data_IF_708587048002
#
_entry.id   IF_708587048002
#
_cell.length_a   1.000
_cell.length_b   1.000
_cell.length_c   1.000
_cell.angle_alpha   90.00
_cell.angle_beta   90.00
_cell.angle_gamma   90.00
#
_symmetry.space_group_name_H-M   'P 1'
#
loop_
_entity.id
_entity.type
_entity.pdbx_description
1 polymer ?
#
# COMPACT_ATOMS: atom_id res chain seq x y z
N UNK A 1 8.67 -32.04 -2.37
CA UNK A 1 8.35 -31.74 -3.58
C UNK A 1 9.52 -30.80 -3.34
N UNK A 2 10.45 -30.52 -4.45
CA UNK A 2 11.20 -29.79 -4.92
C UNK A 2 10.46 -28.71 -6.08
N UNK A 3 10.89 -27.52 -4.97
CA UNK A 3 10.44 -25.99 -6.19
C UNK A 3 11.64 -25.43 -6.61
N UNK A 4 11.81 -24.87 -7.94
CA UNK A 4 12.42 -24.14 -8.51
C UNK A 4 11.29 -22.55 -8.73
N UNK A 5 12.23 -21.37 -8.61
CA UNK A 5 11.38 -20.39 -9.46
C UNK A 5 12.16 -20.13 -10.90
N UNK A 6 11.17 -19.86 -11.73
CA UNK A 6 11.58 -19.60 -13.14
C UNK A 6 11.58 -17.60 -12.73
N UNK A 7 11.76 -16.88 -12.98
CA UNK A 7 11.79 -16.00 -13.04
C UNK A 7 12.36 -14.52 -13.97
N UNK A 8 11.91 -13.34 -14.24
CA UNK A 8 12.24 -12.43 -14.69
C UNK A 8 12.36 -10.69 -14.00
N UNK A 9 13.35 -10.13 -14.11
CA UNK A 9 13.00 -8.84 -13.39
C UNK A 9 13.83 -7.56 -14.82
N UNK A 10 12.33 -6.66 -14.69
CA UNK A 10 12.84 -5.38 -15.46
C UNK A 10 12.78 -3.91 -14.82
N UNK A 11 13.47 -2.90 -14.98
CA UNK A 11 13.20 -2.07 -14.41
C UNK A 11 14.01 -0.73 -15.52
N UNK A 12 12.52 0.15 -15.89
CA UNK A 12 12.50 1.15 -16.62
C UNK A 12 12.42 2.14 -16.44
N UNK A 13 13.45 3.62 -16.86
CA UNK A 13 13.17 5.04 -16.23
C UNK A 13 11.38 5.69 -16.15
N UNK A 14 11.14 5.17 -17.17
CA UNK A 14 9.42 5.71 -17.52
C UNK A 14 9.99 7.17 -17.95
N UNK A 15 8.62 7.96 -18.47
CA UNK A 15 8.98 9.16 -19.59
C UNK A 15 9.04 10.29 -19.00
N UNK A 16 8.71 10.21 -17.52
CA UNK A 16 9.25 12.04 -16.77
C UNK A 16 10.00 11.99 -16.18
N UNK A 17 11.03 10.99 -15.40
CA UNK A 17 12.22 11.16 -14.81
C UNK A 17 13.54 11.21 -15.61
N UNK A 18 14.12 11.92 -14.71
CA UNK A 18 15.70 12.18 -15.70
C UNK A 18 16.26 10.63 -15.43
N UNK A 19 16.62 10.39 -13.92
CA UNK A 19 17.46 8.86 -13.86
C UNK A 19 16.17 8.21 -13.18
N UNK A 20 16.86 6.62 -12.68
CA UNK A 20 16.50 5.75 -11.90
C UNK A 20 16.65 5.45 -10.55
N UNK A 21 15.82 5.78 -9.86
CA UNK A 21 16.27 5.82 -8.43
C UNK A 21 15.50 4.25 -8.24
N UNK A 22 14.68 3.39 -8.75
CA UNK A 22 14.44 2.12 -8.68
C UNK A 22 15.36 1.42 -8.55
N UNK A 23 15.58 -0.15 -7.34
CA UNK A 23 16.69 -1.14 -7.84
C UNK A 23 15.79 -2.70 -7.63
N UNK A 24 15.99 -3.61 -8.15
CA UNK A 24 15.72 -4.81 -7.96
C UNK A 24 16.34 -5.75 -8.43
N UNK A 25 16.16 -6.93 -7.75
CA UNK A 25 17.06 -8.41 -8.00
C UNK A 25 15.94 -9.68 -7.78
N UNK A 26 16.64 -10.59 -8.44
CA UNK A 26 16.24 -12.03 -8.69
C UNK A 26 17.14 -13.31 -9.05
N UNK A 27 16.39 -14.10 -8.11
CA UNK A 27 17.23 -15.26 -7.91
C UNK A 27 16.34 -16.40 -7.72
N UNK A 28 17.27 -17.92 -7.62
CA UNK A 28 16.35 -18.95 -7.41
C UNK A 28 15.83 -19.28 -6.58
N UNK A 29 15.99 -18.13 -5.26
CA UNK A 29 15.02 -18.24 -3.81
C UNK A 29 14.96 -17.05 -3.35
N UNK A 30 15.14 -16.30 -3.97
CA UNK A 30 14.84 -14.51 -3.17
C UNK A 30 14.65 -13.31 -4.98
N UNK A 31 13.63 -12.69 -3.99
CA UNK A 31 12.93 -11.64 -5.03
C UNK A 31 12.89 -10.06 -4.69
N UNK A 32 13.23 -9.17 -4.77
CA UNK A 32 13.28 -8.28 -4.03
C UNK A 32 13.23 -6.83 -5.06
N UNK A 33 12.17 -5.60 -4.52
CA UNK A 33 11.86 -4.50 -5.35
C UNK A 33 12.81 -3.54 -4.06
N UNK A 34 13.00 -2.49 -4.28
CA UNK A 34 13.37 -1.35 -3.45
C UNK A 34 13.09 -0.17 -4.47
N UNK A 35 11.96 1.19 -4.38
CA UNK A 35 11.88 2.31 -4.86
C UNK A 35 12.47 3.23 -4.12
N UNK A 36 13.18 3.91 -5.01
CA UNK A 36 14.42 5.02 -4.51
C UNK A 36 13.78 6.57 -4.31
N UNK A 37 13.18 6.78 -2.86
CA UNK A 37 13.32 8.12 -2.72
C UNK A 37 14.04 9.07 -2.09
N UNK A 38 14.48 10.50 -2.63
CA UNK A 38 15.06 11.76 -2.84
C UNK A 38 15.39 12.48 -2.90
N UNK A 39 15.96 13.82 -2.75
CA UNK A 39 16.38 14.74 -3.49
C UNK A 39 17.15 14.52 -4.42
N UNK A 40 17.79 15.21 -5.40
CA UNK A 40 19.42 14.69 -6.08
C UNK A 40 20.22 13.92 -6.32
N UNK A 41 19.42 12.98 -6.63
CA UNK A 41 19.29 11.33 -6.67
C UNK A 41 20.13 10.68 -5.54
N UNK A 42 19.75 10.54 -4.61
CA UNK A 42 19.74 9.69 -3.13
C UNK A 42 19.42 8.60 -3.34
N UNK A 43 18.10 8.81 -4.11
CA UNK A 43 17.17 7.66 -4.07
C UNK A 43 18.03 6.80 -4.80
N UNK A 44 18.57 6.98 -5.74
CA UNK A 44 19.57 5.40 -6.24
C UNK A 44 20.42 4.98 -5.57
N UNK A 45 20.58 5.59 -4.55
CA UNK A 45 21.59 5.00 -3.40
C UNK A 45 21.28 3.92 -2.57
N UNK A 46 19.51 4.71 -2.07
CA UNK A 46 19.15 4.11 -1.03
C UNK A 46 18.71 2.54 -1.07
N UNK A 47 18.09 2.87 -2.51
CA UNK A 47 17.68 1.55 -3.25
C UNK A 47 18.79 0.52 -3.29
N UNK A 48 20.00 1.07 -3.95
CA UNK A 48 20.97 -0.19 -4.35
C UNK A 48 20.96 -0.40 -2.89
N UNK A 49 21.56 0.17 -1.56
CA UNK A 49 21.90 0.15 -0.78
C UNK A 49 20.83 -1.31 0.23
N UNK A 50 19.80 -0.69 -0.20
CA UNK A 50 18.58 -2.11 0.44
C UNK A 50 18.82 -3.01 -0.30
N UNK A 51 18.31 -3.28 -1.74
CA UNK A 51 18.70 -4.79 -2.14
C UNK A 51 20.25 -5.39 -2.31
N UNK A 52 21.34 -4.52 -2.29
CA UNK A 52 22.78 -5.26 -1.65
C UNK A 52 22.94 -5.74 -0.26
N UNK A 53 21.48 -5.27 0.47
CA UNK A 53 21.84 -6.04 1.64
C UNK A 53 20.50 -7.47 1.84
N UNK A 54 19.60 -7.38 0.72
CA UNK A 54 19.14 -8.43 0.86
C UNK A 54 19.70 -9.82 -0.17
N UNK A 55 20.40 -9.18 -0.93
CA UNK A 55 20.82 -10.08 -2.35
C UNK A 55 22.00 -10.84 -1.43
N UNK A 56 22.53 -10.64 -0.17
CA UNK A 56 23.46 -11.72 0.62
C UNK A 56 22.89 -12.88 0.91
N UNK A 57 21.52 -12.53 1.43
CA UNK A 57 20.20 -13.47 1.55
C UNK A 57 20.02 -14.89 0.58
N UNK A 58 20.81 -14.31 -0.18
CA UNK A 58 20.86 -15.45 -1.68
C UNK A 58 22.35 -16.26 -2.09
N UNK A 59 23.69 -16.38 -1.32
CA UNK A 59 24.59 -16.60 -1.29
C UNK A 59 24.57 -17.81 0.77
N UNK A 60 24.10 -16.84 1.14
CA UNK A 60 23.47 -17.82 2.56
C UNK A 60 22.55 -18.79 2.29
N UNK A 61 23.21 -20.23 2.44
CA UNK A 61 22.28 -21.48 2.49
C UNK A 61 22.10 -21.75 3.73
N UNK A 62 20.96 -20.63 4.47
CA UNK A 62 20.20 -21.12 5.61
C UNK A 62 19.72 -22.13 5.74
N UNK A 63 19.47 -22.99 6.93
CA UNK A 63 18.58 -23.95 7.71
C UNK A 63 18.05 -23.68 8.43
N UNK A 64 17.87 -22.19 8.90
CA UNK A 64 17.37 -21.20 10.18
C UNK A 64 16.56 -20.58 9.99
N UNK A 65 15.44 -19.73 10.82
CA UNK A 65 14.13 -19.34 10.40
C UNK A 65 14.44 -17.99 9.37
N UNK A 66 13.77 -18.12 8.23
CA UNK A 66 13.13 -16.93 7.55
C UNK A 66 12.83 -15.85 7.78
N UNK A 67 12.10 -16.05 8.65
CA UNK A 67 11.55 -14.42 9.48
C UNK A 67 12.59 -13.54 9.80
N UNK A 68 13.23 -14.48 10.48
CA UNK A 68 14.78 -13.84 11.26
C UNK A 68 15.76 -13.05 10.96
N UNK A 69 15.88 -14.43 9.83
CA UNK A 69 17.28 -13.84 8.60
C UNK A 69 16.89 -12.87 7.61
N UNK A 70 15.71 -12.83 7.34
CA UNK A 70 15.05 -11.32 5.99
C UNK A 70 15.03 -10.04 7.33
N UNK A 71 14.17 -9.81 8.20
CA UNK A 71 14.19 -9.17 9.01
C UNK A 71 15.32 -8.52 9.89
N UNK A 72 16.69 -9.96 10.00
CA UNK A 72 17.95 -9.09 10.35
C UNK A 72 18.40 -7.90 8.80
N UNK A 73 18.44 -8.73 7.81
CA UNK A 73 18.73 -8.06 6.29
C UNK A 73 18.38 -6.56 6.48
N UNK A 74 16.83 -6.28 6.73
CA UNK A 74 16.14 -4.85 6.74
C UNK A 74 16.74 -4.59 7.87
N UNK A 75 17.03 -4.90 9.23
CA UNK A 75 17.90 -4.02 10.04
C UNK A 75 18.99 -4.06 9.61
N UNK A 76 19.64 -4.64 8.81
CA UNK A 76 20.99 -4.20 7.87
C UNK A 76 21.37 -2.87 6.93
N UNK A 77 20.14 -3.06 6.27
CA UNK A 77 19.91 -1.75 5.09
C UNK A 77 19.64 -1.18 5.91
N UNK A 78 18.79 -0.77 6.71
CA UNK A 78 18.28 0.39 7.62
C UNK A 78 19.49 1.21 8.18
N UNK A 79 20.55 0.02 8.94
CA UNK A 79 21.56 0.73 9.83
C UNK A 79 22.97 0.91 8.79
N UNK A 80 23.19 0.46 7.81
CA UNK A 80 23.77 0.77 6.33
C UNK A 80 23.43 2.60 5.94
N UNK A 81 22.17 2.51 5.45
CA UNK A 81 21.33 3.98 5.73
C UNK A 81 22.54 4.72 6.62
N UNK A 82 21.68 4.55 7.65
CA UNK A 82 22.22 5.77 8.87
C UNK A 82 23.66 6.03 9.40
N UNK A 83 24.06 4.98 8.73
CA UNK A 83 26.26 5.34 8.65
C UNK A 83 26.22 5.93 7.97
N UNK A 84 25.47 5.91 6.68
CA UNK A 84 25.82 6.80 5.18
C UNK A 84 25.29 8.07 5.78
N UNK A 85 23.96 8.49 6.48
CA UNK A 85 23.41 9.89 6.50
C UNK A 85 24.75 10.20 7.63
N UNK A 86 24.92 9.42 8.80
CA UNK A 86 25.94 9.89 9.35
C UNK A 86 27.44 10.31 8.54
N UNK A 87 27.55 9.83 8.17
CA UNK A 87 29.06 10.24 7.25
C UNK A 87 28.69 11.42 6.43
N UNK A 88 27.60 11.37 5.66
CA UNK A 88 27.20 13.03 4.81
C UNK A 88 26.00 13.31 4.55
N UNK A 89 25.82 14.38 6.11
CA UNK A 89 24.76 15.13 6.31
C UNK A 89 23.92 15.46 4.91
N UNK A 90 24.83 15.83 3.53
CA UNK A 90 23.92 16.04 2.55
C UNK A 90 22.83 15.00 2.01
N UNK A 91 22.99 13.66 2.67
CA UNK A 91 22.09 12.51 2.06
C UNK A 91 20.92 12.22 3.31
N UNK A 92 20.59 13.44 3.82
CA UNK A 92 19.16 13.53 4.91
C UNK A 92 18.48 13.55 4.22
N UNK A 93 17.30 12.69 4.51
CA UNK A 93 15.99 12.66 3.61
C UNK A 93 16.10 11.88 2.10
N UNK A 94 17.18 10.86 1.99
CA UNK A 94 17.14 9.99 1.19
C UNK A 94 16.45 8.71 2.26
N UNK A 95 15.67 7.95 1.23
CA UNK A 95 15.18 7.01 1.41
C UNK A 95 14.70 5.86 0.69
N UNK A 96 14.12 4.85 0.72
CA UNK A 96 13.84 3.12 0.36
C UNK A 96 12.80 2.69 0.50
N UNK A 97 11.62 2.20 -0.26
CA UNK A 97 10.55 1.11 0.13
C UNK A 97 11.62 -0.11 0.29
N UNK A 98 10.93 -1.30 0.63
CA UNK A 98 11.48 -2.52 0.65
C UNK A 98 10.40 -3.42 0.76
N UNK A 99 10.41 -4.33 -0.45
CA UNK A 99 9.15 -5.14 -0.92
C UNK A 99 10.14 -6.54 -1.35
N UNK A 100 10.28 -7.71 -0.29
CA UNK A 100 11.24 -8.83 -1.14
C UNK A 100 10.54 -10.37 -0.22
N UNK A 101 10.81 -11.11 -1.20
CA UNK A 101 10.33 -12.47 -0.40
C UNK A 101 11.52 -13.55 -0.85
N UNK A 102 11.85 -14.27 -0.16
CA UNK A 102 12.88 -15.34 0.57
C UNK A 102 12.10 -16.50 0.88
N UNK A 103 12.82 -17.68 -0.35
CA UNK A 103 12.27 -19.23 -0.34
C UNK A 103 12.99 -20.18 0.59
N UNK A 104 12.44 -20.75 1.29
CA UNK A 104 13.20 -22.43 1.59
C UNK A 104 12.29 -23.48 1.59
N UNK A 105 12.43 -24.22 0.12
CA UNK A 105 11.06 -25.92 0.23
C UNK A 105 9.97 -24.43 -0.52
N UNK A 106 8.95 -24.74 -0.06
CA UNK A 106 7.82 -24.74 -0.27
C UNK A 106 7.44 -23.31 0.72
N UNK A 107 8.41 -22.80 1.79
CA UNK A 107 8.12 -21.61 2.39
C UNK A 107 8.66 -20.55 2.11
N UNK A 108 7.70 -19.61 2.46
CA UNK A 108 8.77 -18.67 1.87
C UNK A 108 8.07 -16.93 2.83
N UNK A 109 9.51 -16.46 3.14
CA UNK A 109 9.05 -15.15 4.21
C UNK A 109 8.77 -14.14 3.30
N UNK A 110 7.75 -13.24 3.36
CA UNK A 110 7.81 -11.60 2.22
C UNK A 110 7.81 -10.87 4.20
N UNK A 111 8.45 -9.83 3.55
CA UNK A 111 8.55 -8.62 4.28
C UNK A 111 8.61 -7.55 3.45
N UNK A 112 7.46 -6.37 3.90
CA UNK A 112 6.96 -5.35 3.00
C UNK A 112 7.20 -3.97 4.11
N UNK A 113 7.77 -2.79 3.66
CA UNK A 113 7.88 -1.42 3.93
C UNK A 113 7.99 -0.40 3.10
N UNK A 114 6.54 0.47 2.79
CA UNK A 114 6.58 1.34 1.84
C UNK A 114 5.07 1.04 1.44
N UNK A 115 4.92 1.06 -0.28
CA UNK A 115 3.88 1.16 -1.09
C UNK A 115 3.96 0.32 -2.60
N UNK A 116 5.43 -0.30 -2.37
CA UNK A 116 5.89 -0.89 -3.63
C UNK A 116 5.60 -2.02 -3.52
N UNK A 117 4.29 -3.04 -4.16
CA UNK A 117 3.66 -3.89 -3.98
C UNK A 117 3.96 -5.63 -4.43
N UNK A 118 3.53 -6.75 -3.23
CA UNK A 118 3.68 -7.82 -3.73
C UNK A 118 1.98 -8.41 -4.43
N UNK A 119 1.63 -8.95 -4.88
CA UNK A 119 0.54 -9.82 -5.70
C UNK A 119 1.09 -11.92 -6.31
N UNK A 120 -0.01 -12.33 -5.34
CA UNK A 120 0.21 -13.77 -5.93
C UNK A 120 -1.43 -13.84 -6.87
N UNK A 121 -0.44 -14.43 -8.27
CA UNK A 121 -1.66 -14.88 -9.04
C UNK A 121 -1.87 -16.52 -8.61
N UNK A 122 -2.83 -17.23 -8.09
CA UNK A 122 -2.86 -18.39 -7.26
C UNK A 122 -4.43 -19.22 -8.10
N UNK A 123 -4.57 -20.11 -8.81
CA UNK A 123 -6.20 -20.70 -9.31
C UNK A 123 -6.79 -19.91 -10.63
N UNK A 124 -6.05 -19.31 -10.98
CA UNK A 124 -6.67 -18.38 -11.83
C UNK A 124 -7.71 -16.71 -11.10
N UNK A 125 -6.70 -16.41 -9.69
CA UNK A 125 -7.25 -15.11 -9.28
C UNK A 125 -5.66 -14.43 -8.57
N UNK A 126 -6.01 -13.36 -8.48
CA UNK A 126 -5.23 -12.63 -7.94
C UNK A 126 -5.16 -11.43 -6.77
N UNK A 127 -4.51 -11.89 -6.22
CA UNK A 127 -4.40 -11.10 -4.80
C UNK A 127 -3.06 -10.55 -4.41
N UNK A 128 -3.61 -9.25 -3.72
CA UNK A 128 -1.95 -8.37 -3.30
C UNK A 128 -1.71 -9.16 -2.15
N UNK A 129 -0.73 -9.42 -1.62
CA UNK A 129 0.06 -9.92 -0.34
C UNK A 129 0.54 -8.83 0.46
N UNK A 130 0.80 -7.40 -0.24
CA UNK A 130 1.55 -6.59 0.68
C UNK A 130 0.39 -5.48 0.77
N UNK A 131 0.30 -4.80 1.81
CA UNK A 131 -0.59 -3.79 2.60
C UNK A 131 -0.02 -2.49 2.56
N UNK A 132 -0.53 -1.64 1.48
CA UNK A 132 0.82 0.16 1.22
C UNK A 132 0.36 0.86 2.54
N UNK A 133 2.17 1.21 3.35
CA UNK A 133 2.26 2.03 4.12
C UNK A 133 2.24 3.05 3.74
N UNK A 134 1.06 3.95 2.96
CA UNK A 134 0.56 5.12 2.38
C UNK A 134 -0.05 5.96 3.32
N UNK A 135 -0.15 6.98 3.07
CA UNK A 135 -1.22 7.91 4.28
C UNK A 135 -2.85 7.65 3.65
N UNK A 136 -2.82 7.68 2.43
CA UNK A 136 -4.03 7.14 2.20
C UNK A 136 -4.64 5.68 2.32
N UNK A 137 -4.24 4.75 2.57
CA UNK A 137 -3.87 3.23 2.63
C UNK A 137 -4.62 3.41 4.27
N UNK A 138 -4.21 4.40 5.01
CA UNK A 138 -4.80 4.43 6.35
C UNK A 138 -5.89 5.17 6.44
N UNK A 139 -6.31 5.88 5.74
CA UNK A 139 -7.34 7.03 5.48
C UNK A 139 -8.41 5.68 5.04
N UNK A 140 -8.35 4.82 4.06
CA UNK A 140 -9.47 4.12 3.64
C UNK A 140 -9.12 2.63 5.08
N UNK A 141 -8.34 2.46 5.67
CA UNK A 141 -7.86 1.42 6.88
C UNK A 141 -8.98 2.50 8.01
N UNK A 142 -9.21 3.83 8.28
CA UNK A 142 -9.95 4.62 9.27
C UNK A 142 -11.19 4.54 8.58
N UNK A 143 -11.57 4.31 7.42
CA UNK A 143 -13.09 3.97 6.71
C UNK A 143 -13.26 5.79 6.54
N UNK A 144 -12.59 6.53 6.16
CA UNK A 144 -12.56 7.69 6.34
C UNK A 144 -12.46 8.41 4.79
N UNK A 145 -11.77 7.47 3.71
CA UNK A 145 -12.31 7.64 2.18
C UNK A 145 -12.48 6.13 2.21
N UNK A 146 -13.14 5.63 0.50
CA UNK A 146 -13.46 4.91 -0.46
C UNK A 146 -12.15 4.43 -1.16
N UNK A 147 -11.51 3.35 -1.71
CA UNK A 147 -10.50 2.74 -2.30
C UNK A 147 -10.39 3.41 -3.69
N UNK A 148 -11.62 4.04 -3.91
CA UNK A 148 -11.83 5.01 -5.87
C UNK A 148 -11.32 6.46 -5.29
N UNK A 149 -11.43 6.82 -4.49
CA UNK A 149 -10.89 8.26 -3.91
C UNK A 149 -9.65 7.75 -2.99
N UNK A 150 -9.17 6.82 -2.51
CA UNK A 150 -7.72 6.83 -2.54
C UNK A 150 -7.05 7.26 -3.83
N UNK A 151 -7.00 6.14 -4.74
CA UNK A 151 -6.25 6.22 -5.75
C UNK A 151 -6.75 7.59 -6.96
N UNK A 152 -7.67 8.48 -6.43
CA UNK A 152 -7.44 9.53 -7.34
C UNK A 152 -6.96 11.17 -6.08
N UNK A 153 -6.27 10.59 -4.95
CA UNK A 153 -5.73 11.58 -3.75
C UNK A 153 -4.94 12.14 -3.71
N UNK A 154 -4.82 13.52 -3.73
CA UNK A 154 -3.39 14.17 -4.37
C UNK A 154 -2.66 14.23 -3.68
N UNK A 155 -3.13 13.06 -2.25
CA UNK A 155 -1.77 13.08 -1.26
C UNK A 155 -1.60 11.32 -1.93
N UNK A 156 -1.89 11.09 -2.64
CA UNK A 156 -1.75 9.06 -2.80
C UNK A 156 -0.22 8.58 -1.92
N UNK A 157 0.49 9.49 -2.85
CA UNK A 157 2.42 9.16 -2.79
C UNK A 157 3.05 9.88 -1.46
N UNK A 158 2.18 10.12 -0.52
CA UNK A 158 2.50 9.82 0.98
C UNK A 158 3.15 8.74 1.73
N UNK A 159 4.37 8.58 1.92
CA UNK A 159 4.47 7.22 2.85
C UNK A 159 4.53 7.54 4.15
N UNK A 160 4.20 6.57 4.98
CA UNK A 160 4.10 6.66 6.63
C UNK A 160 5.50 5.74 6.73
N UNK A 161 5.60 4.69 6.18
CA UNK A 161 7.20 3.53 6.66
C UNK A 161 7.92 3.83 5.52
N UNK A 162 9.46 4.16 5.77
CA UNK A 162 10.26 3.70 4.17
C UNK A 162 11.39 3.68 5.21
N UNK A 163 12.26 2.66 4.74
CA UNK A 163 14.11 2.58 5.21
C UNK A 163 14.22 4.31 4.53
N UNK A 164 14.77 4.77 5.38
CA UNK A 164 15.43 6.04 6.02
C UNK A 164 16.42 6.08 6.48
N UNK A 165 17.07 5.34 6.88
CA UNK A 165 18.03 5.48 8.55
C UNK A 165 18.20 5.72 9.39
N UNK A 166 16.64 6.20 9.80
CA UNK A 166 16.26 7.16 11.07
C UNK A 166 15.27 6.32 12.25
N UNK A 167 15.48 6.24 13.26
CA UNK A 167 14.68 5.46 14.30
C UNK A 167 15.20 3.71 13.75
N UNK A 168 14.21 3.01 14.65
CA UNK A 168 14.08 1.67 14.43
C UNK A 168 12.73 0.84 13.38
N UNK A 169 12.80 0.44 12.46
CA UNK A 169 12.28 0.31 11.17
C UNK A 169 11.39 -0.96 12.00
N UNK A 170 10.01 -0.94 11.57
CA UNK A 170 8.92 -2.24 12.24
C UNK A 170 8.54 -2.54 10.76
N UNK A 171 9.14 -3.96 10.18
CA UNK A 171 8.51 -4.08 8.43
C UNK A 171 7.35 -4.96 8.73
N UNK A 172 6.71 -4.99 8.07
CA UNK A 172 5.30 -6.51 7.74
C UNK A 172 5.99 -7.45 7.35
N UNK A 173 6.19 -7.94 8.28
CA UNK A 173 6.61 -9.76 8.07
C UNK A 173 5.29 -10.50 8.00
N UNK A 174 5.70 -11.41 7.14
CA UNK A 174 4.89 -12.69 6.71
C UNK A 174 5.07 -13.95 6.42
N UNK A 175 4.90 -15.24 7.18
CA UNK A 175 5.33 -16.52 6.71
C UNK A 175 4.21 -17.43 5.80
N UNK A 176 4.43 -17.57 4.47
CA UNK A 176 3.64 -17.92 3.62
C UNK A 176 3.97 -19.54 2.87
N UNK A 177 3.24 -20.37 2.57
CA UNK A 177 3.57 -21.43 1.84
C UNK A 177 3.27 -21.12 0.05
N UNK A 178 4.06 -21.13 -0.68
CA UNK A 178 4.09 -21.60 -2.13
C UNK A 178 3.66 -22.88 -2.79
N UNK A 179 3.05 -22.96 -3.95
CA UNK A 179 2.28 -23.66 -4.66
C UNK A 179 2.59 -23.99 -5.79
N UNK A 180 2.98 -25.47 -6.52
CA UNK A 180 3.16 -25.36 -7.86
C UNK A 180 2.12 -24.48 -8.72
N UNK A 181 2.56 -23.86 -9.46
CA UNK A 181 1.73 -22.88 -10.97
C UNK A 181 1.22 -21.64 -9.78
N UNK A 182 1.85 -21.67 -8.87
CA UNK A 182 2.09 -19.94 -8.25
C UNK A 182 2.74 -19.24 -9.50
N UNK A 183 1.73 -17.81 -9.27
CA UNK A 183 2.85 -16.75 -10.09
C UNK A 183 2.92 -15.97 -9.10
N UNK A 184 3.97 -14.74 -8.76
CA UNK A 184 4.39 -13.57 -8.01
C UNK A 184 4.84 -12.76 -8.81
N UNK A 185 4.28 -11.72 -8.75
CA UNK A 185 4.61 -10.32 -9.05
C UNK A 185 4.97 -9.54 -8.15
N UNK A 186 6.05 -8.98 -7.77
CA UNK A 186 6.43 -7.38 -6.68
C UNK A 186 6.88 -6.10 -7.90
N UNK A 187 6.95 -4.74 -7.64
CA UNK A 187 6.79 -4.02 -8.56
C UNK A 187 6.67 -2.23 -7.68
N UNK A 188 7.18 -1.48 -7.92
CA UNK A 188 7.43 0.04 -7.57
C UNK A 188 6.02 0.58 -7.92
N UNK A 189 5.57 1.53 -7.22
CA UNK A 189 4.33 2.38 -7.48
C UNK A 189 4.51 2.93 -8.64
N UNK A 190 5.25 3.28 -9.76
CA UNK A 190 5.08 3.40 -10.98
C UNK A 190 4.54 2.24 -12.07
N UNK A 191 4.76 1.26 -11.82
CA UNK A 191 3.77 0.02 -12.33
C UNK A 191 2.19 0.17 -11.98
N UNK A 192 1.83 0.39 -10.82
CA UNK A 192 0.54 0.04 -9.98
C UNK A 192 -0.39 0.72 -9.91
N UNK A 193 0.52 2.48 -10.08
CA UNK A 193 -0.15 3.57 -10.48
C UNK A 193 -0.74 4.02 -11.39
N UNK A 194 -0.77 3.25 -12.31
CA UNK A 194 -0.88 3.33 -13.79
C UNK A 194 -1.98 1.92 -14.66
N UNK A 195 -1.14 1.28 -14.10
CA UNK A 195 -1.82 -0.24 -14.77
C UNK A 195 -2.58 -1.01 -13.55
N UNK A 196 -4.21 -0.67 -14.00
CA UNK A 196 -5.23 -1.61 -13.08
C UNK A 196 -4.96 -2.90 -13.06
N UNK A 197 -5.50 -2.98 -11.42
CA UNK A 197 -5.53 -4.65 -11.12
C UNK A 197 -5.92 -5.66 -11.84
N UNK A 198 -7.00 -5.00 -13.08
CA UNK A 198 -7.64 -5.83 -14.37
C UNK A 198 -6.89 -6.33 -15.20
N UNK A 199 -5.92 -5.31 -15.26
CA UNK A 199 -4.37 -5.17 -16.38
C UNK A 199 -3.72 -6.52 -15.92
N UNK A 200 -2.94 -6.06 -14.86
CA UNK A 200 -2.06 -6.76 -13.97
C UNK A 200 -2.46 -8.46 -14.15
N UNK A 201 -3.65 -8.77 -13.50
CA UNK A 201 -4.59 -9.82 -13.85
C UNK A 201 -4.79 -10.85 -15.22
N UNK A 202 -5.19 -9.71 -16.18
CA UNK A 202 -5.03 -10.76 -17.12
C UNK A 202 -3.75 -10.46 -18.13
N UNK A 203 -2.94 -9.85 -17.50
CA UNK A 203 -1.46 -10.01 -18.40
C UNK A 203 -0.81 -10.95 -17.57
N UNK A 204 -0.66 -11.24 -16.56
CA UNK A 204 -0.26 -12.46 -15.37
C UNK A 204 -0.95 -13.84 -16.05
N UNK A 205 -2.17 -13.56 -16.43
CA UNK A 205 -3.01 -14.95 -16.60
C UNK A 205 -3.06 -15.06 -18.27
N UNK A 206 -2.53 -14.43 -18.86
CA UNK A 206 -2.40 -14.41 -20.27
C UNK A 206 -1.26 -15.19 -21.28
N UNK A 207 0.09 -14.31 -20.32
CA UNK A 207 1.24 -14.88 -20.99
C UNK A 207 2.11 -15.63 -20.13
N UNK A 208 2.38 -17.20 -20.73
CA UNK A 208 3.13 -17.38 -19.85
C UNK A 208 4.90 -17.35 -19.97
N UNK A 209 4.63 -16.63 -20.67
CA UNK A 209 6.48 -16.40 -20.48
C UNK A 209 6.92 -15.21 -19.85
N UNK A 210 7.87 -15.29 -18.44
CA UNK A 210 8.03 -14.06 -17.39
C UNK A 210 8.47 -12.93 -18.46
N UNK A 211 9.61 -13.28 -18.85
CA UNK A 211 10.06 -12.10 -20.48
C UNK A 211 9.61 -11.30 -20.74
N UNK A 212 8.09 -11.70 -21.20
CA UNK A 212 7.07 -11.43 -22.02
C UNK A 212 6.63 -10.65 -21.06
N UNK A 213 6.29 -11.12 -19.76
CA UNK A 213 4.91 -10.32 -18.37
C UNK A 213 6.13 -8.90 -18.73
N UNK A 214 7.10 -9.03 -17.84
CA UNK A 214 7.97 -8.01 -17.58
C UNK A 214 8.01 -6.50 -18.33
N UNK A 215 8.59 -7.21 -20.03
CA UNK A 215 8.57 -6.63 -21.19
C UNK A 215 6.71 -5.43 -21.07
N UNK A 216 5.78 -6.55 -20.89
CA UNK A 216 4.66 -6.24 -21.75
C UNK A 216 3.58 -5.19 -20.37
N UNK A 217 3.98 -5.23 -19.17
CA UNK A 217 3.90 -4.70 -17.69
C UNK A 217 4.54 -3.24 -17.91
N UNK A 218 5.59 -3.15 -18.55
CA UNK A 218 6.88 -1.77 -18.56
C UNK A 218 6.19 -1.03 -19.62
N UNK A 219 5.77 -1.93 -20.51
CA UNK A 219 5.50 -1.34 -22.15
C UNK A 219 4.35 -0.85 -21.83
N UNK A 220 3.06 -1.41 -21.04
CA UNK A 220 2.13 -0.58 -20.59
C UNK A 220 2.17 0.37 -19.95
N UNK A 221 2.73 0.52 -18.94
CA UNK A 221 3.13 1.52 -17.84
C UNK A 221 3.51 2.98 -18.55
N UNK A 222 4.36 2.72 -19.71
CA UNK A 222 4.85 3.68 -20.18
C UNK A 222 4.04 4.20 -21.20
N UNK A 223 2.89 3.56 -21.82
CA UNK A 223 1.59 3.74 -22.49
C UNK A 223 0.37 4.46 -21.56
N UNK A 224 0.50 4.08 -20.42
CA UNK A 224 0.24 4.80 -19.60
C UNK A 224 0.41 6.29 -18.84
N UNK A 225 1.26 6.65 -19.79
CA UNK A 225 1.78 7.87 -19.64
C UNK A 225 3.42 8.05 -18.98
N UNK A 226 4.28 7.07 -18.52
CA UNK A 226 5.32 6.39 -17.67
C UNK A 226 5.50 7.68 -16.71
N UNK A 227 4.56 7.81 -15.66
CA UNK A 227 5.13 9.76 -14.82
C UNK A 227 6.63 9.18 -14.01
N UNK A 228 6.74 7.87 -13.79
CA UNK A 228 7.82 7.28 -12.76
C UNK A 228 8.73 6.59 -13.03
N UNK A 229 9.45 5.70 -12.44
CA UNK A 229 10.07 4.73 -12.54
C UNK A 229 9.73 3.91 -12.71
N UNK A 230 9.56 2.53 -13.01
CA UNK A 230 8.74 1.19 -13.30
C UNK A 230 9.55 0.10 -13.30
N UNK A 231 9.50 -0.04 -12.27
CA UNK A 231 10.19 -1.84 -11.92
C UNK A 231 9.32 -3.27 -11.69
N UNK A 232 9.73 -3.95 -12.37
CA UNK A 232 8.88 -5.25 -11.56
C UNK A 232 9.83 -6.36 -11.68
N UNK A 233 9.75 -7.57 -10.93
CA UNK A 233 9.98 -8.66 -10.97
C UNK A 233 8.72 -9.98 -10.70
N UNK A 234 8.66 -10.73 -11.94
CA UNK A 234 7.88 -12.21 -12.07
C UNK A 234 8.76 -13.17 -11.67
N UNK A 235 8.34 -13.95 -11.42
CA UNK A 235 9.03 -15.41 -10.62
C UNK A 235 6.96 -16.57 -10.74
N UNK A 236 7.67 -17.48 -11.03
CA UNK A 236 6.46 -18.35 -11.50
C UNK A 236 6.92 -19.84 -10.78
N UNK A 237 6.75 -20.18 -10.06
CA UNK A 237 6.69 -21.87 -8.90
C UNK A 237 6.79 -23.11 -9.77
N UNK A 238 7.66 -23.81 -10.14
CA UNK A 238 7.62 -24.71 -10.98
C UNK A 238 8.30 -26.28 -10.09
N UNK A 239 7.77 -26.92 -10.38
CA UNK A 239 8.00 -28.56 -9.99
C UNK A 239 9.23 -28.85 -10.42
N UNK A 240 10.67 -29.34 -9.92
CA UNK A 240 11.65 -29.87 -10.58
C UNK A 240 12.16 -31.03 -10.13
N UNK A 241 12.36 -31.98 -11.05
CA UNK A 241 13.46 -33.39 -10.75
C UNK A 241 14.83 -33.00 -9.98
N UNK A 242 14.53 -34.06 -8.94
CA UNK A 242 15.99 -34.24 -8.34
C UNK A 242 17.34 -33.99 -8.89
N UNK A 243 17.57 -33.25 -9.21
CA UNK A 243 19.00 -32.95 -10.28
C UNK A 243 19.40 -32.25 -11.34
N UNK A 244 18.07 -31.16 -11.50
CA UNK A 244 18.51 -30.33 -12.53
C UNK A 244 17.55 -29.04 -12.09
N UNK A 245 18.08 -28.00 -11.34
CA UNK A 245 17.79 -26.75 -11.08
C UNK A 245 18.11 -26.03 -12.07
N UNK A 246 17.80 -25.01 -12.60
CA UNK A 246 17.86 -24.29 -13.84
C UNK A 246 19.36 -23.58 -12.90
N UNK A 247 20.35 -23.30 -13.95
CA UNK A 247 21.45 -22.33 -13.20
C UNK A 247 20.94 -21.21 -14.27
N UNK A 248 19.70 -20.20 -13.67
CA UNK A 248 19.55 -18.79 -13.62
C UNK A 248 20.48 -18.40 -13.10
N UNK A 249 21.96 -17.14 -13.50
CA UNK A 249 22.07 -16.03 -12.81
C UNK A 249 21.46 -15.15 -12.25
N UNK A 250 21.69 -14.80 -11.53
CA UNK A 250 20.75 -13.68 -10.29
C UNK A 250 20.84 -12.42 -11.10
N UNK A 251 19.35 -11.84 -11.57
CA UNK A 251 19.07 -10.74 -12.35
C UNK A 251 19.05 -9.52 -11.30
N UNK A 252 19.53 -8.41 -11.85
CA UNK A 252 20.31 -7.07 -10.60
C UNK A 252 19.69 -6.79 -11.90
N UNK A 253 18.75 -5.27 -11.46
CA UNK A 253 18.15 -4.29 -12.62
C UNK A 253 18.06 -2.41 -11.60
N UNK A 254 17.85 -1.97 -12.69
CA UNK A 254 17.96 -0.58 -11.70
C UNK A 254 18.72 0.43 -11.10
N UNK A 255 18.85 0.94 -10.01
CA UNK A 255 20.51 1.67 -9.62
C UNK A 255 21.21 0.69 -9.30
N UNK A 256 21.11 -0.61 -8.75
CA UNK A 256 21.88 -1.84 -8.22
C UNK A 256 22.67 -2.33 -9.43
N UNK A 257 21.81 -2.25 -10.27
CA UNK A 257 22.12 -3.64 -11.69
C UNK A 257 23.40 -2.10 -12.64
N UNK A 258 23.12 -0.43 -12.89
CA UNK A 258 23.97 0.06 -13.11
C UNK A 258 25.08 0.32 -12.33
N UNK A 259 25.08 0.15 -10.98
CA UNK A 259 26.32 0.54 -10.39
C UNK A 259 27.07 -1.43 -10.63
N UNK A 260 26.74 -2.14 -10.00
CA UNK A 260 27.78 -3.23 -10.86
C UNK A 260 28.32 -3.18 -12.19
N UNK A 261 27.76 -2.67 -12.97
CA UNK A 261 28.21 -2.29 -14.63
C UNK A 261 29.34 -0.86 -13.78
N UNK A 262 28.82 -0.32 -13.94
CA UNK A 262 30.13 0.85 -13.00
C UNK A 262 31.13 0.05 -12.48
N UNK A 263 30.89 -0.80 -11.05
CA UNK A 263 32.25 -1.62 -10.67
C UNK A 263 32.92 -2.01 -11.28
N UNK A 264 32.12 -2.67 -12.51
CA UNK A 264 33.27 -3.61 -13.24
C UNK A 264 33.70 -3.31 -14.45
N UNK A 265 33.38 -1.61 -14.88
CA UNK A 265 34.05 -1.18 -15.78
C UNK A 265 35.07 -0.28 -15.41
N UNK A 266 35.54 -0.18 -13.98
CA UNK A 266 36.25 0.80 -12.86
C UNK A 266 37.60 0.00 -12.89
N UNK A 267 38.30 -0.75 -13.38
CA UNK A 267 39.18 -1.92 -13.68
C UNK A 267 40.06 -1.74 -15.06
N UNK A 268 39.15 -1.15 -15.89
CA UNK A 268 40.15 -0.74 -17.36
C UNK A 268 40.74 0.28 -17.87
N UNK A 269 41.93 0.26 -16.68
CA UNK A 269 42.29 2.31 -17.45
C UNK A 269 43.13 1.78 -18.41
N UNK A 270 42.30 2.23 -19.49
CA UNK A 270 43.46 2.28 -21.18
C UNK A 270 42.83 3.19 -21.56
N UNK A 271 43.81 3.76 -22.57
CA UNK A 271 43.58 5.31 -23.24
C UNK A 271 42.88 5.22 -24.40
N UNK A 272 41.37 6.25 -24.64
CA UNK A 272 40.83 6.62 -25.84
C UNK A 272 41.48 6.69 -27.15
N UNK A 273 41.70 5.64 -27.61
CA UNK A 273 41.73 5.08 -29.47
C UNK A 273 41.96 4.20 -29.91
N UNK A 274 40.60 3.37 -30.24
CA UNK A 274 40.68 2.46 -31.63
C UNK A 274 39.18 2.22 -31.69
N UNK A 275 38.86 2.74 -33.39
CA UNK A 275 37.91 2.14 -33.34
C UNK A 275 37.88 0.96 -34.55
N UNK A 276 37.02 -0.01 -34.44
CA UNK A 276 36.86 -0.85 -35.44
C UNK A 276 35.53 -1.40 -35.39
N UNK A 277 34.96 -1.77 -36.64
CA UNK A 277 33.54 -1.88 -36.73
C UNK A 277 33.60 -4.18 -37.24
N UNK A 278 32.26 -4.20 -36.80
CA UNK A 278 31.66 -5.41 -36.79
C UNK A 278 30.33 -6.24 -37.43
N UNK A 279 30.00 -5.42 -37.83
CA UNK A 279 28.29 -5.06 -38.39
C UNK A 279 28.73 -6.69 -38.96
N UNK A 280 27.99 -8.33 -38.44
CA UNK A 280 27.44 -9.26 -39.09
C UNK A 280 26.20 -9.15 -39.71
N UNK A 281 26.14 -9.58 -40.83
CA UNK A 281 24.53 -9.28 -41.78
C UNK A 281 23.56 -10.35 -40.71
N UNK A 282 22.41 -9.84 -40.59
CA UNK A 282 21.10 -10.85 -40.30
C UNK A 282 20.87 -11.79 -41.29
N UNK A 283 20.43 -13.01 -41.34
CA UNK A 283 19.73 -13.75 -42.04
C UNK A 283 18.36 -13.16 -42.27
N UNK A 284 17.73 -12.99 -43.34
CA UNK A 284 15.90 -12.87 -43.87
C UNK A 284 15.27 -14.17 -43.75
N UNK A 285 14.24 -13.79 -42.71
CA UNK A 285 13.08 -14.68 -42.92
C UNK A 285 12.60 -14.25 -44.17
N UNK A 286 12.28 -15.78 -44.70
CA UNK A 286 10.82 -15.38 -46.05
C UNK A 286 9.60 -16.24 -45.44
N UNK A 287 8.69 -15.65 -45.98
CA UNK A 287 7.05 -15.83 -46.10
C UNK A 287 6.81 -17.55 -45.75
N UNK A 288 7.37 -17.84 -46.38
CA UNK A 288 7.07 -19.85 -46.79
C UNK A 288 8.06 -20.36 -45.21
N UNK A 289 8.51 -19.84 -44.49
CA UNK A 289 9.26 -20.46 -43.07
C UNK A 289 8.06 -20.32 -42.05
N UNK A 290 7.07 -19.80 -41.93
CA UNK A 290 5.75 -19.28 -41.35
C UNK A 290 4.80 -20.06 -41.52
N UNK A 291 4.50 -20.39 -42.15
CA UNK A 291 2.73 -21.64 -42.97
C UNK A 291 3.22 -22.77 -42.16
N UNK A 292 4.87 -23.27 -42.01
CA UNK A 292 5.27 -24.56 -41.56
C UNK A 292 4.99 -24.55 -39.71
N UNK A 293 5.00 -23.42 -39.27
CA UNK A 293 5.08 -23.57 -37.88
C UNK A 293 3.54 -23.60 -37.73
N UNK A 294 2.83 -22.74 -37.52
CA UNK A 294 1.34 -22.94 -37.96
C UNK A 294 0.65 -24.46 -38.11
N UNK A 295 0.97 -25.25 -39.21
CA UNK A 295 0.82 -26.49 -39.60
C UNK A 295 1.30 -27.25 -38.51
N UNK A 296 1.88 -26.91 -37.59
CA UNK A 296 2.53 -27.88 -36.69
C UNK A 296 1.90 -27.62 -35.40
N UNK A 297 1.29 -26.47 -35.19
CA UNK A 297 1.04 -25.67 -33.88
C UNK A 297 -0.69 -26.63 -33.45
N UNK A 298 -1.30 -26.80 -35.15
CA UNK A 298 -2.72 -27.30 -35.40
C UNK A 298 -2.91 -28.49 -35.20
N UNK A 299 -1.51 -29.21 -35.00
CA UNK A 299 -2.11 -30.42 -34.90
C UNK A 299 -1.89 -31.40 -33.22
N UNK A 300 -1.77 -30.63 -32.30
CA UNK A 300 -1.23 -30.79 -30.95
C UNK A 300 -2.31 -30.23 -29.68
N UNK A 301 -3.91 -31.04 -30.16
CA UNK A 301 -4.89 -30.81 -29.67
C UNK A 301 -5.54 -32.24 -28.80
N UNK A 302 -5.58 -32.69 -27.15
CA UNK A 302 -6.36 -34.06 -26.73
C UNK A 302 -7.46 -33.77 -26.49
N UNK A 303 -8.53 -34.08 -26.61
CA UNK A 303 -9.63 -34.46 -26.71
C UNK A 303 -10.49 -34.81 -25.75
N UNK A 304 -11.30 -33.73 -24.83
CA UNK A 304 -11.45 -33.27 -23.26
C UNK A 304 -12.43 -34.60 -22.85
N UNK A 305 -12.77 -34.90 -21.33
CA UNK A 305 -13.33 -35.53 -20.56
C UNK A 305 -14.17 -35.35 -19.31
N UNK A 306 -15.32 -35.16 -19.80
CA UNK A 306 -16.50 -34.86 -18.91
C UNK A 306 -16.84 -35.64 -17.94
N UNK A 307 -16.90 -34.93 -16.42
CA UNK A 307 -17.10 -35.73 -15.29
C UNK A 307 -18.27 -34.77 -14.35
N UNK A 308 -18.75 -35.57 -13.94
CA UNK A 308 -20.32 -34.75 -13.23
C UNK A 308 -19.62 -34.14 -11.65
N UNK A 309 -20.52 -32.93 -11.91
CA UNK A 309 -20.10 -31.67 -10.60
C UNK A 309 -21.02 -31.72 -9.52
N UNK A 310 -22.11 -32.63 -9.70
CA UNK A 310 -22.99 -32.46 -8.59
C UNK A 310 -22.64 -33.44 -7.55
N UNK A 311 -21.69 -33.32 -6.55
CA UNK A 311 -21.63 -33.77 -5.13
C UNK A 311 -21.01 -32.31 -4.75
N UNK A 312 -20.29 -31.28 -4.95
CA UNK A 312 -19.44 -30.54 -4.71
C UNK A 312 -20.65 -28.88 -4.27
N UNK A 313 -21.86 -28.95 -4.54
CA UNK A 313 -22.63 -28.20 -3.89
C UNK A 313 -23.29 -28.79 -3.07
N UNK A 314 -23.33 -29.90 -2.32
CA UNK A 314 -24.14 -30.12 -1.02
C UNK A 314 -23.06 -29.72 -0.25
N UNK A 315 -21.66 -29.60 0.05
CA UNK A 315 -20.47 -28.64 0.90
C UNK A 315 -20.64 -27.77 0.98
N UNK A 316 -21.01 -26.77 0.25
CA UNK A 316 -21.22 -25.17 0.35
C UNK A 316 -22.08 -25.12 0.94
N UNK A 317 -23.64 -25.48 0.89
CA UNK A 317 -24.32 -25.13 1.82
C UNK A 317 -24.40 -25.52 2.86
N UNK A 318 -23.50 -26.13 3.64
CA UNK A 318 -23.13 -26.85 4.92
C UNK A 318 -22.23 -25.43 5.74
N UNK A 319 -21.25 -25.29 5.07
CA UNK A 319 -20.41 -24.04 5.42
C UNK A 319 -20.63 -22.54 5.72
N UNK A 320 -22.09 -22.59 4.51
CA UNK A 320 -22.80 -21.06 5.10
C UNK A 320 -23.37 -20.94 5.89
N UNK A 321 -24.40 -22.38 6.37
CA UNK A 321 -24.95 -22.18 7.79
C UNK A 321 -24.52 -22.60 8.68
N UNK A 322 -23.27 -22.73 9.43
CA UNK A 322 -21.98 -22.96 10.41
C UNK A 322 -21.74 -21.66 10.43
N UNK A 323 -21.21 -20.90 9.06
CA UNK A 323 -20.73 -19.67 9.26
C UNK A 323 -21.01 -18.52 9.78
N UNK A 324 -22.33 -18.51 9.36
CA UNK A 324 -24.17 -17.06 9.42
C UNK A 324 -24.05 -17.51 11.44
N UNK A 325 -24.22 -18.19 11.91
CA UNK A 325 -24.74 -18.97 13.15
C UNK A 325 -23.59 -18.27 13.95
N UNK A 326 -22.16 -18.86 13.43
CA UNK A 326 -20.87 -18.72 14.91
C UNK A 326 -21.16 -16.87 14.12
N UNK A 327 -20.95 -16.09 13.42
CA UNK A 327 -21.19 -14.94 12.89
C UNK A 327 -22.09 -14.00 13.64
N UNK A 328 -23.16 -14.65 13.65
CA UNK A 328 -24.61 -13.97 14.52
C UNK A 328 -24.18 -13.91 15.88
N UNK A 329 -23.57 -15.15 17.16
CA UNK A 329 -23.18 -15.75 17.84
C UNK A 329 -22.15 -14.59 18.57
N UNK A 330 -21.05 -14.32 17.91
CA UNK A 330 -20.28 -13.63 18.13
C UNK A 330 -20.68 -12.12 18.30
N UNK A 331 -21.05 -11.43 17.07
CA UNK A 331 -21.74 -10.26 16.07
C UNK A 331 -22.54 -10.11 17.95
N UNK A 332 -23.27 -10.68 18.36
CA UNK A 332 -24.05 -10.05 19.86
C UNK A 332 -23.75 -9.77 20.17
N UNK A 333 -22.69 -10.50 20.96
CA UNK A 333 -21.03 -10.06 22.18
C UNK A 333 -21.09 -8.63 22.13
N UNK A 334 -20.55 -8.54 21.23
CA UNK A 334 -19.94 -7.21 20.87
C UNK A 334 -20.35 -5.67 20.85
N UNK A 335 -22.00 -6.18 21.06
CA UNK A 335 -23.21 -4.85 21.14
C UNK A 335 -23.13 -4.67 22.63
N UNK A 336 -23.65 -5.94 23.17
CA UNK A 336 -23.66 -5.62 25.12
C UNK A 336 -22.84 -5.17 25.71
N UNK A 337 -21.59 -5.20 25.30
CA UNK A 337 -20.45 -4.16 25.74
C UNK A 337 -20.41 -2.75 25.88
N UNK A 338 -21.18 -1.84 25.30
CA UNK A 338 -21.14 -0.40 25.20
C UNK A 338 -22.01 0.04 25.68
N UNK A 339 -21.78 0.84 26.18
CA UNK A 339 -22.87 2.08 27.05
C UNK A 339 -22.49 3.95 26.65
N UNK A 340 -23.85 4.41 26.71
CA UNK A 340 -23.80 5.56 26.03
C UNK A 340 -24.70 6.27 26.68
N UNK A 341 -24.38 7.89 27.10
CA UNK A 341 -25.71 9.00 27.81
C UNK A 341 -26.29 9.21 26.23
N UNK A 342 -27.38 9.37 26.40
CA UNK A 342 -28.31 10.09 25.24
C UNK A 342 -29.58 10.80 25.98
N UNK A 343 -30.13 10.92 24.70
CA UNK A 343 -31.51 11.53 25.01
C UNK A 343 -32.55 10.76 24.55
N UNK A 344 -33.65 10.19 25.61
CA UNK A 344 -35.04 10.22 25.20
C UNK A 344 -35.96 10.82 25.56
N UNK A 345 -36.65 12.05 24.06
CA UNK A 345 -37.45 12.69 24.31
C UNK A 345 -36.99 13.35 25.05
N UNK A 346 -37.20 14.47 25.90
CA UNK A 346 -36.39 15.62 26.46
C UNK A 346 -35.62 15.21 27.70
N UNK A 347 -35.28 13.77 28.30
CA UNK A 347 -34.94 13.21 29.65
C UNK A 347 -33.73 12.55 29.13
N UNK A 348 -32.71 12.87 29.64
CA UNK A 348 -31.27 11.85 29.65
C UNK A 348 -31.22 10.75 30.21
N UNK A 349 -30.60 10.05 29.35
CA UNK A 349 -30.92 8.71 29.61
C UNK A 349 -29.14 8.01 29.45
N UNK A 350 -29.28 6.51 30.22
CA UNK A 350 -28.13 5.56 29.58
C UNK A 350 -28.57 4.88 29.20
N UNK A 351 -28.35 4.36 28.17
CA UNK A 351 -28.42 3.33 27.00
C UNK A 351 -27.30 2.36 26.70
N UNK A 352 -27.99 0.83 26.46
CA UNK A 352 -27.38 0.22 26.26
C UNK A 352 -26.93 -0.57 24.67
N UNK A 353 -25.77 -0.81 24.29
CA UNK A 353 -25.48 -0.87 22.28
C UNK A 353 -25.14 0.43 21.75
N UNK A 354 -24.87 0.66 20.75
CA UNK A 354 -24.16 1.63 19.57
C UNK A 354 -25.06 2.49 19.36
N UNK A 355 -24.91 3.84 19.28
CA UNK A 355 -26.07 5.04 19.29
C UNK A 355 -26.40 5.06 17.58
N UNK A 356 -26.78 4.11 17.22
CA UNK A 356 -27.01 3.81 15.87
C UNK A 356 -28.17 3.18 15.32
N UNK A 357 -29.59 4.12 13.89
CA UNK A 357 -30.40 3.14 13.96
C UNK A 357 -30.45 2.83 12.51
N UNK A 358 -30.53 1.16 12.15
CA UNK A 358 -30.21 0.13 10.92
C UNK A 358 -31.24 0.00 10.94
N UNK A 359 -32.16 1.27 9.89
CA UNK A 359 -33.53 1.15 9.65
C UNK A 359 -34.50 1.17 10.52
N UNK A 360 -35.30 -0.32 10.78
CA UNK A 360 -36.44 -0.28 11.58
C UNK A 360 -36.26 -0.41 13.17
N UNK A 361 -34.44 -0.93 13.12
CA UNK A 361 -33.73 -1.58 14.39
C UNK A 361 -33.55 -0.37 15.49
N UNK A 362 -33.64 0.37 16.48
CA UNK A 362 -32.78 0.58 17.42
C UNK A 362 -31.77 -0.66 17.69
N UNK A 363 -30.33 -0.06 17.80
CA UNK A 363 -29.18 -1.05 18.39
C UNK A 363 -28.65 -0.62 19.63
N UNK A 364 -29.85 -0.01 20.34
CA UNK A 364 -29.31 -0.15 21.94
C UNK A 364 -30.77 0.13 22.76
N UNK A 365 -30.38 -0.69 23.68
CA UNK A 365 -31.41 -0.38 24.91
C UNK A 365 -31.52 0.82 25.93
N UNK A 366 -32.02 1.53 26.20
CA UNK A 366 -32.40 2.03 27.63
C UNK A 366 -32.45 1.36 29.07
N UNK A 367 -31.12 1.14 29.19
CA UNK A 367 -30.91 0.69 30.39
C UNK A 367 -31.87 1.57 31.67
N UNK A 368 -31.71 3.02 31.64
CA UNK A 368 -31.88 3.74 32.82
C UNK A 368 -32.07 5.54 32.85
N UNK A 369 -33.46 5.55 32.71
CA UNK A 369 -34.10 7.22 33.09
C UNK A 369 -33.57 8.31 33.89
N UNK A 370 -33.38 9.17 33.71
CA UNK A 370 -32.78 10.23 34.77
C UNK A 370 -34.54 11.33 34.75
N UNK A 371 -34.45 11.80 35.39
CA UNK A 371 -35.33 12.80 35.69
C UNK A 371 -34.94 14.56 35.40
N UNK A 372 -33.95 14.27 34.88
CA UNK A 372 -33.32 15.84 34.19
C UNK A 372 -33.20 16.20 32.95
N UNK A 373 -34.45 17.08 33.54
CA UNK A 373 -34.68 17.82 31.51
C UNK A 373 -32.97 18.33 30.59
N UNK A 374 -33.20 17.20 29.39
CA UNK A 374 -32.15 18.39 28.66
C UNK A 374 -32.08 19.96 28.72
N UNK A 375 -33.15 20.23 28.61
CA UNK A 375 -33.13 22.47 29.01
C UNK A 375 -32.71 22.60 29.98
N UNK A 376 -32.13 22.11 31.42
CA UNK A 376 -31.31 22.21 32.03
C UNK A 376 -29.98 22.35 31.70
N UNK A 377 -29.07 21.91 31.03
CA UNK A 377 -27.68 22.09 30.17
C UNK A 377 -27.44 23.36 29.41
N UNK A 378 -26.21 23.73 29.63
CA UNK A 378 -25.77 24.92 28.45
C UNK A 378 -25.84 23.87 27.49
N UNK A 379 -25.90 25.15 26.56
CA UNK A 379 -26.22 24.46 24.79
C UNK A 379 -24.81 23.52 24.30
N UNK A 380 -23.70 23.77 24.75
CA UNK A 380 -22.40 22.74 24.27
C UNK A 380 -22.95 21.58 24.58
N UNK A 381 -23.55 21.10 26.02
CA UNK A 381 -23.59 19.89 26.73
C UNK A 381 -24.89 19.31 25.80
N UNK A 382 -26.13 20.45 25.79
CA UNK A 382 -27.34 19.58 24.98
C UNK A 382 -26.47 19.41 23.70
N UNK A 383 -25.68 19.75 22.85
CA UNK A 383 -24.93 19.01 21.57
C UNK A 383 -24.09 17.88 21.83
N UNK A 384 -23.45 17.51 22.92
CA UNK A 384 -22.86 16.33 23.21
C UNK A 384 -23.98 15.39 23.38
N UNK A 385 -24.78 15.62 24.11
CA UNK A 385 -26.17 14.34 25.14
C UNK A 385 -26.46 14.09 23.42
N UNK A 386 -27.19 15.04 22.53
CA UNK A 386 -27.40 14.43 21.52
C UNK A 386 -26.84 13.28 21.03
N UNK A 387 -25.68 13.67 20.51
CA UNK A 387 -25.09 13.36 19.78
C UNK A 387 -23.98 11.86 20.50
N UNK A 388 -24.30 11.20 21.31
CA UNK A 388 -24.23 10.36 22.81
C UNK A 388 -22.72 10.40 23.43
N UNK A 389 -22.37 10.63 24.15
CA UNK A 389 -21.60 10.40 25.37
C UNK A 389 -20.82 8.89 25.25
N UNK A 390 -20.48 8.48 24.85
CA UNK A 390 -19.72 6.96 25.31
C UNK A 390 -19.11 6.97 26.78
N UNK A 391 -19.34 5.70 27.36
CA UNK A 391 -19.16 5.67 28.57
C UNK A 391 -18.80 3.88 29.46
N UNK A 392 -18.01 3.97 30.32
CA UNK A 392 -17.07 2.35 30.10
C UNK A 392 -18.62 1.57 30.59
N UNK A 393 -19.21 2.04 31.76
CA UNK A 393 -19.96 0.66 32.06
C UNK A 393 -21.85 2.16 32.35
N UNK A 394 -22.75 1.11 32.99
CA UNK A 394 -23.99 2.15 33.48
C UNK A 394 -23.51 2.78 35.02
N UNK A 395 -22.49 2.90 35.83
CA UNK A 395 -21.86 3.42 36.74
C UNK A 395 -21.29 4.96 36.61
N UNK A 396 -20.39 4.56 34.98
CA UNK A 396 -20.01 5.47 34.60
C UNK A 396 -21.03 6.56 33.74
N UNK A 397 -21.97 6.61 33.05
CA UNK A 397 -23.10 6.65 32.97
C UNK A 397 -23.91 7.71 33.60
N UNK A 398 -24.05 7.20 34.77
CA UNK A 398 -24.96 7.70 36.14
C UNK A 398 -24.21 9.07 36.86
N UNK A 399 -22.65 8.64 36.69
CA UNK A 399 -21.93 9.78 37.11
C UNK A 399 -21.96 10.87 36.30
N UNK A 400 -21.63 10.39 35.04
CA UNK A 400 -21.61 11.87 33.97
C UNK A 400 -23.02 12.66 33.90
N UNK A 401 -23.37 11.77 34.09
CA UNK A 401 -24.89 12.75 33.96
C UNK A 401 -25.07 13.41 35.72
N UNK A 402 -24.87 13.31 36.67
CA UNK A 402 -24.26 14.09 38.03
C UNK A 402 -23.80 15.10 37.97
N UNK A 403 -22.05 14.61 36.74
CA UNK A 403 -21.30 15.81 36.57
C UNK A 403 -22.23 17.23 35.58
N UNK A 404 -22.76 16.38 34.67
CA UNK A 404 -23.51 17.54 33.70
C UNK A 404 -24.57 18.30 34.73
N UNK A 405 -25.15 17.73 35.94
CA UNK A 405 -26.10 18.50 36.57
C UNK A 405 -25.51 19.64 37.51
N UNK A 406 -24.14 19.30 37.56
CA UNK A 406 -23.19 20.84 38.85
C UNK A 406 -22.63 21.46 37.47
N UNK A 407 -22.30 21.19 36.56
CA UNK A 407 -21.83 22.05 35.64
C UNK A 407 -23.37 23.14 35.45
N UNK A 408 -24.17 22.74 35.02
CA UNK A 408 -25.21 23.78 34.97
C UNK A 408 -25.75 24.65 36.10
N UNK A 409 -25.67 23.84 37.04
CA UNK A 409 -25.52 24.77 38.44
C UNK A 409 -25.08 26.36 38.86
N UNK A 410 -23.96 25.61 38.47
CA UNK A 410 -22.56 26.33 38.12
C UNK A 410 -22.69 27.33 37.17
N UNK A 411 -22.64 26.93 36.04
CA UNK A 411 -23.33 27.97 34.95
C UNK A 411 -24.15 29.23 35.38
N UNK A 412 -25.28 29.09 36.63
CA UNK A 412 -26.26 30.01 36.44
C UNK A 412 -26.46 30.71 37.58
N UNK A 413 -24.95 30.50 38.38
CA UNK A 413 -24.73 31.20 39.40
C UNK A 413 -24.73 33.05 38.80
N UNK A 414 -23.61 33.13 37.81
CA UNK A 414 -23.26 34.35 37.32
C UNK A 414 -24.11 35.39 36.87
N UNK A 415 -25.24 34.56 36.92
CA UNK A 415 -26.29 35.77 35.76
C UNK A 415 -27.05 36.69 36.54
N UNK A 416 -26.51 36.95 37.90
CA UNK A 416 -27.71 37.74 38.85
C UNK A 416 -27.22 39.19 38.81
N UNK A 417 -26.21 39.78 38.44
CA UNK A 417 -25.17 41.08 38.69
C UNK A 417 -24.33 41.83 37.51
N UNK A 418 -25.06 41.70 36.03
CA UNK A 418 -25.01 43.04 35.15
C UNK A 418 -26.81 43.51 34.93
N UNK A 419 -26.09 44.97 34.87
CA UNK A 419 -27.25 46.07 34.30
C UNK A 419 -27.20 46.57 33.26
N UNK A 420 -26.85 46.78 31.92
CA UNK A 420 -26.43 47.79 30.88
C UNK A 420 -27.29 48.91 31.42
N UNK A 421 -26.80 50.21 30.60
CA UNK A 421 -27.51 51.43 30.61
C UNK A 421 -26.96 51.98 29.10
N UNK A 422 -28.27 52.64 28.60
CA UNK A 422 -28.22 52.52 27.18
C UNK A 422 -27.70 53.82 26.53
N UNK A 423 -26.50 54.09 25.02
CA UNK A 423 -26.21 55.12 24.65
C UNK A 423 -26.30 54.96 23.21
N UNK A 424 -26.58 56.30 22.59
CA UNK A 424 -27.07 56.26 21.20
C UNK A 424 -26.59 56.53 20.42
N UNK A 425 -27.39 56.50 18.93
CA UNK A 425 -26.66 56.33 17.57
C UNK A 425 -26.33 57.78 17.23
N UNK A 426 -25.94 58.05 15.97
CA UNK A 426 -26.18 59.20 15.40
C UNK A 426 -26.25 58.57 13.28
N UNK A 427 -27.17 59.49 12.31
CA UNK A 427 -27.57 59.57 11.38
C UNK A 427 -26.77 59.81 10.12
N UNK A 428 -26.57 59.87 9.07
CA UNK A 428 -25.81 60.68 8.21
C UNK A 428 -26.26 61.39 7.42
N UNK A 429 -25.36 62.15 6.62
CA UNK A 429 -25.20 63.24 5.81
C UNK A 429 -23.60 63.46 4.98
N UNK A 430 -22.99 64.20 3.76
CA UNK A 430 -23.92 63.96 2.38
C UNK A 430 -22.37 64.53 1.25
N UNK A 431 -22.81 64.58 0.41
CA UNK A 431 -22.33 65.10 -0.35
C UNK A 431 -22.53 66.58 -0.84
N UNK A 432 -21.79 67.41 -2.31
CA UNK A 432 -20.68 67.43 -2.88
C UNK A 432 -19.44 68.08 -2.70
N UNK A 433 -18.38 68.10 -3.00
CA UNK A 433 -18.22 67.96 -4.22
C UNK A 433 -17.56 69.19 -5.30
N UNK A 434 -16.56 68.67 -6.60
CA UNK A 434 -16.30 69.75 -7.42
C UNK A 434 -15.32 69.48 -8.05
N UNK A 435 -14.44 69.60 -8.91
CA UNK A 435 -13.41 69.60 -10.64
C UNK A 435 -12.11 70.74 -10.21
N UNK A 436 -11.09 70.22 -10.54
CA UNK A 436 -10.32 70.80 -11.62
C UNK A 436 -8.90 69.99 -11.81
N UNK A 437 -8.07 69.94 -13.17
CA UNK A 437 -7.26 69.44 -13.88
C UNK A 437 -6.68 70.54 -14.16
N UNK A 438 -5.30 70.85 -14.21
CA UNK A 438 -4.31 70.56 -15.51
C UNK A 438 -3.09 69.86 -15.54
N UNK A 439 -2.57 69.95 -16.51
CA UNK A 439 -1.36 69.01 -17.23
C UNK A 439 -0.74 70.19 -17.83
N UNK A 440 0.91 70.01 -17.24
CA UNK A 440 2.03 69.38 -18.76
C UNK A 440 2.90 68.86 -18.69
N UNK A 441 3.46 67.77 -19.27
CA UNK A 441 4.07 68.14 -20.65
C UNK A 441 5.58 68.34 -20.43
N UNK A 442 6.11 67.17 -21.79
CA UNK A 442 7.82 67.60 -21.77
C UNK A 442 8.53 66.76 -20.90
N UNK A 443 9.59 65.98 -21.29
CA UNK A 443 9.78 65.26 -22.54
C UNK A 443 9.69 64.02 -23.13
#
# INVERSE_FOLDING_TARGET
>A
MTIALRYAARSDVGLLREGNEDSAYASGRLLAVADGMGGHAHGEVASSVAIAAMSSLDEDAFGGDLLSAIEAAVRDANRRLHEMVGRDPSLKGMGTTLTAMLWSGTRVALVHVGDSRAYLLRSGELYQITHDHTLVQSLVDDGRITQEEAATHPQRSILLRALDGSGEVDPDLSLREAQLGDRYLLCSDGLSGVVSAETLHHTLSTIDDPETVVRTLVDLANRGGGPDNITCVIADVLEVDEGFPPATEAAVVGAAGSTLARTSQGSQDTSPGLVNPATMPQPVITDDDLDEQEARAVAARPAGRRRRLWPLLVSIGGVILLGGGLGWYFGNQWLDDQYFVGLRGEEIVVNRGVNTTLGPFELFDTVRTSTVPVATLGTLEQSQVRNGIPVADEAAGVKKIEELRASSQQSSGDAASATPSPTASPKPSSKPGGTATPRPTNS
#
